data_IF_813555479325
#
_entry.id   IF_813555479325
#
_cell.length_a   1.000
_cell.length_b   1.000
_cell.length_c   1.000
_cell.angle_alpha   90.00
_cell.angle_beta   90.00
_cell.angle_gamma   90.00
#
_symmetry.space_group_name_H-M   'P 1'
#
loop_
_entity.id
_entity.type
_entity.pdbx_description
1 polymer ?
#
# COMPACT_ATOMS: atom_id res chain seq x y z
N UNK A 1 44.56 -81.27 45.10
CA UNK A 1 43.76 -79.74 46.14
C UNK A 1 44.68 -79.08 45.70
N UNK A 2 44.36 -77.51 46.12
CA UNK A 2 43.00 -76.84 45.66
C UNK A 2 43.52 -75.68 44.78
N UNK A 3 42.71 -75.14 44.07
CA UNK A 3 41.80 -74.48 43.44
C UNK A 3 41.15 -73.15 43.95
N UNK A 4 41.85 -72.35 44.09
CA UNK A 4 41.35 -70.75 44.13
C UNK A 4 42.26 -69.59 43.79
N UNK A 5 43.05 -69.76 43.16
CA UNK A 5 43.62 -68.73 42.13
C UNK A 5 42.84 -68.49 40.63
N UNK A 6 41.47 -68.01 40.84
CA UNK A 6 41.03 -67.77 39.42
C UNK A 6 39.90 -66.73 40.02
N UNK A 7 40.12 -66.06 41.02
CA UNK A 7 38.60 -65.22 42.05
C UNK A 7 39.36 -63.28 41.83
N UNK A 8 40.66 -63.13 41.68
CA UNK A 8 41.29 -61.76 41.39
C UNK A 8 40.80 -61.17 40.00
N UNK A 9 40.41 -61.42 39.25
CA UNK A 9 39.97 -60.81 37.81
C UNK A 9 38.63 -60.46 37.88
N UNK A 10 37.48 -61.10 38.78
CA UNK A 10 36.11 -61.28 38.41
C UNK A 10 35.17 -59.98 38.76
N UNK A 11 36.21 -59.13 39.80
CA UNK A 11 35.64 -57.85 40.16
C UNK A 11 35.64 -56.42 39.11
N UNK A 12 36.72 -56.49 38.36
CA UNK A 12 37.26 -55.34 37.60
C UNK A 12 36.63 -55.37 36.51
N UNK A 13 35.80 -56.26 36.02
CA UNK A 13 35.33 -56.52 34.60
C UNK A 13 33.72 -55.66 34.37
N UNK A 14 32.43 -55.71 36.13
CA UNK A 14 31.66 -55.32 36.06
C UNK A 14 31.31 -53.93 36.48
N UNK A 15 32.66 -53.42 36.97
CA UNK A 15 32.42 -51.54 37.06
C UNK A 15 33.02 -51.02 36.08
N UNK A 16 33.35 -51.46 34.98
CA UNK A 16 33.44 -50.75 34.09
C UNK A 16 32.47 -50.57 32.67
N UNK A 17 31.62 -51.55 33.36
CA UNK A 17 30.39 -51.59 31.96
C UNK A 17 29.23 -51.00 32.57
N UNK A 18 29.42 -50.13 33.57
CA UNK A 18 28.35 -49.40 34.18
C UNK A 18 28.93 -47.52 34.47
N UNK A 19 30.10 -47.28 34.17
CA UNK A 19 30.64 -45.96 33.98
C UNK A 19 30.76 -45.79 32.20
N UNK A 20 29.71 -46.42 31.38
CA UNK A 20 29.47 -46.25 30.24
C UNK A 20 28.44 -46.10 29.69
N UNK A 21 27.61 -45.46 31.51
CA UNK A 21 25.93 -45.30 31.15
C UNK A 21 26.05 -43.29 30.84
N UNK A 22 26.99 -42.69 31.07
CA UNK A 22 26.98 -41.25 31.14
C UNK A 22 27.83 -40.59 29.93
N UNK A 23 28.53 -41.51 28.77
CA UNK A 23 29.08 -41.10 27.63
C UNK A 23 28.21 -41.47 26.43
N UNK A 24 27.20 -40.46 26.48
CA UNK A 24 26.52 -41.15 25.00
C UNK A 24 27.92 -41.06 23.78
N UNK A 25 27.70 -41.59 23.31
CA UNK A 25 28.19 -42.16 22.34
C UNK A 25 27.93 -40.92 21.20
N UNK A 26 29.34 -40.45 20.64
CA UNK A 26 29.59 -39.22 19.64
C UNK A 26 28.74 -39.04 18.59
N UNK A 27 28.21 -40.40 18.46
CA UNK A 27 27.57 -40.58 16.81
C UNK A 27 25.97 -41.05 17.07
N UNK A 28 25.28 -39.95 18.15
CA UNK A 28 24.37 -40.04 18.34
C UNK A 28 23.59 -39.18 19.14
N UNK A 29 24.27 -37.75 18.96
CA UNK A 29 23.64 -36.40 19.37
C UNK A 29 23.70 -35.29 18.07
N UNK A 30 22.30 -35.64 17.84
CA UNK A 30 21.66 -34.87 16.58
C UNK A 30 21.76 -32.96 17.49
N UNK A 31 21.57 -31.68 16.75
CA UNK A 31 21.57 -30.76 17.18
C UNK A 31 20.95 -30.45 18.42
N UNK A 32 20.61 -29.44 19.12
CA UNK A 32 19.69 -29.36 20.21
C UNK A 32 18.59 -28.44 19.30
N UNK A 33 17.68 -29.19 20.15
CA UNK A 33 16.29 -28.46 19.32
C UNK A 33 16.07 -27.24 18.77
N UNK A 34 15.65 -26.88 17.26
CA UNK A 34 16.05 -25.42 16.77
C UNK A 34 17.43 -25.18 16.40
N UNK A 35 18.39 -26.02 16.56
CA UNK A 35 19.93 -25.62 16.12
C UNK A 35 20.06 -26.81 14.61
N UNK A 36 20.50 -26.45 13.14
CA UNK A 36 21.26 -27.18 12.36
C UNK A 36 22.92 -27.18 12.40
N UNK A 37 23.54 -27.96 11.57
CA UNK A 37 24.52 -28.12 11.26
C UNK A 37 24.44 -27.51 9.99
N UNK A 38 24.61 -26.08 9.23
CA UNK A 38 24.49 -26.11 7.63
C UNK A 38 25.47 -25.51 6.84
N UNK A 39 26.72 -25.85 7.49
CA UNK A 39 27.96 -25.72 7.12
C UNK A 39 28.75 -26.90 7.47
N UNK A 40 29.57 -27.60 6.01
CA UNK A 40 30.56 -28.81 6.25
C UNK A 40 31.82 -28.52 6.78
N UNK A 41 32.04 -27.44 6.73
CA UNK A 41 33.39 -26.35 7.07
C UNK A 41 33.37 -26.16 7.91
N UNK A 42 32.51 -26.27 9.31
CA UNK A 42 31.93 -25.53 10.41
C UNK A 42 30.69 -26.50 11.07
N UNK A 43 31.69 -27.70 11.97
CA UNK A 43 31.02 -28.60 12.22
C UNK A 43 30.96 -27.69 13.85
N UNK A 44 29.48 -27.36 14.17
CA UNK A 44 28.90 -27.61 15.57
C UNK A 44 27.18 -26.66 15.42
N UNK A 45 26.59 -27.22 15.08
CA UNK A 45 25.31 -26.69 15.52
C UNK A 45 25.06 -25.36 15.41
N UNK A 46 25.72 -24.71 14.97
CA UNK A 46 25.65 -23.41 14.83
C UNK A 46 25.22 -22.08 14.19
N UNK A 47 24.15 -22.70 13.37
CA UNK A 47 22.71 -22.03 12.81
C UNK A 47 21.68 -22.29 13.29
N UNK A 48 20.86 -21.29 14.02
CA UNK A 48 19.66 -21.09 14.59
C UNK A 48 18.73 -21.92 13.60
N UNK A 49 17.44 -22.34 13.26
CA UNK A 49 16.67 -22.37 12.00
C UNK A 49 15.11 -21.77 13.02
N UNK A 50 14.94 -21.83 14.33
CA UNK A 50 13.63 -21.04 15.16
C UNK A 50 13.17 -19.96 14.80
N UNK A 51 14.34 -18.58 14.86
CA UNK A 51 14.48 -17.30 14.43
C UNK A 51 15.19 -16.82 13.62
N UNK A 52 16.08 -17.10 12.58
CA UNK A 52 16.30 -17.14 11.41
C UNK A 52 16.04 -16.78 10.00
N UNK A 53 16.06 -15.91 9.71
CA UNK A 53 14.91 -15.41 8.37
C UNK A 53 15.72 -16.11 7.05
N UNK A 54 17.00 -16.65 7.40
CA UNK A 54 17.69 -17.51 6.70
C UNK A 54 18.23 -18.60 6.18
N UNK A 55 17.90 -19.07 7.53
CA UNK A 55 17.48 -20.66 7.59
C UNK A 55 16.32 -21.46 8.70
N UNK A 56 14.90 -20.80 7.73
CA UNK A 56 13.80 -20.90 8.85
C UNK A 56 13.43 -22.29 8.96
N UNK A 57 13.28 -22.96 9.90
CA UNK A 57 13.09 -24.48 9.93
C UNK A 57 13.87 -25.60 9.31
N UNK A 58 14.93 -24.94 8.23
CA UNK A 58 16.05 -25.86 7.66
C UNK A 58 16.90 -25.28 7.36
N UNK A 59 18.31 -25.22 6.83
CA UNK A 59 19.09 -24.95 6.76
C UNK A 59 19.12 -24.25 5.26
N UNK A 60 19.40 -23.23 4.90
CA UNK A 60 19.41 -22.03 3.21
C UNK A 60 17.75 -22.00 3.20
N UNK A 61 16.82 -22.34 4.17
CA UNK A 61 15.69 -22.13 3.88
C UNK A 61 14.57 -21.13 4.04
N UNK A 62 15.20 -19.94 3.44
CA UNK A 62 15.17 -18.45 3.43
C UNK A 62 13.35 -17.93 3.31
N UNK A 63 12.93 -17.41 4.15
CA UNK A 63 11.31 -16.81 4.22
C UNK A 63 11.46 -15.60 2.44
N UNK A 64 10.66 -16.26 1.66
CA UNK A 64 10.24 -15.39 0.37
C UNK A 64 9.85 -13.94 0.65
N UNK A 65 10.44 -13.24 0.03
CA UNK A 65 10.28 -11.78 -0.20
C UNK A 65 8.61 -11.48 -0.53
N UNK A 66 7.89 -11.45 -0.13
CA UNK A 66 6.41 -11.24 -0.51
C UNK A 66 6.21 -9.37 -0.40
N UNK A 67 5.60 -8.69 -1.52
CA UNK A 67 4.77 -7.75 -1.60
C UNK A 67 4.25 -7.15 -0.67
N UNK A 68 5.05 -5.81 -0.28
CA UNK A 68 4.58 -5.08 1.20
C UNK A 68 4.70 -5.97 2.28
N UNK A 69 5.52 -6.83 2.31
CA UNK A 69 5.39 -7.41 4.23
C UNK A 69 6.67 -7.16 4.55
N UNK A 70 6.59 -7.21 5.76
CA UNK A 70 7.82 -7.85 6.92
C UNK A 70 7.72 -9.13 7.49
N UNK A 71 9.23 -9.88 6.96
CA UNK A 71 9.32 -11.40 7.14
C UNK A 71 9.63 -11.59 8.61
N UNK A 72 9.53 -12.39 9.64
CA UNK A 72 10.61 -13.22 10.70
C UNK A 72 10.46 -14.16 10.40
N UNK A 73 11.47 -15.21 11.29
CA UNK A 73 11.08 -16.79 11.39
C UNK A 73 10.75 -16.87 12.87
N UNK A 74 9.99 -17.41 13.09
CA UNK A 74 8.89 -17.66 14.82
C UNK A 74 8.87 -19.08 14.33
N UNK A 75 9.98 -20.12 15.37
CA UNK A 75 9.39 -21.22 15.73
C UNK A 75 9.79 -22.03 14.18
N UNK A 76 10.36 -21.86 13.73
CA UNK A 76 11.26 -22.33 12.36
C UNK A 76 10.30 -22.41 11.37
N UNK A 77 8.84 -21.57 11.47
CA UNK A 77 7.96 -20.46 10.41
C UNK A 77 8.41 -19.50 9.97
N UNK A 78 8.24 -19.77 8.45
CA UNK A 78 8.63 -17.81 8.15
C UNK A 78 7.04 -17.16 8.14
N UNK A 79 6.65 -16.11 9.14
CA UNK A 79 5.93 -15.47 9.58
C UNK A 79 5.95 -13.85 8.75
N UNK A 80 4.36 -13.54 8.14
CA UNK A 80 4.65 -12.44 7.76
C UNK A 80 3.85 -11.31 8.06
N UNK A 81 3.83 -10.12 8.41
CA UNK A 81 2.68 -8.84 8.39
C UNK A 81 3.04 -7.77 7.60
N UNK A 82 1.97 -6.66 7.49
CA UNK A 82 1.71 -6.02 6.55
C UNK A 82 2.75 -4.41 7.19
N UNK A 83 3.49 -4.18 5.87
CA UNK A 83 4.50 -2.75 6.03
C UNK A 83 3.47 -1.89 6.67
N UNK A 84 4.03 -0.76 7.25
CA UNK A 84 2.58 -0.02 7.88
C UNK A 84 2.10 1.07 6.45
N UNK A 85 0.66 1.27 6.36
CA UNK A 85 0.19 1.66 5.84
C UNK A 85 -0.50 0.37 4.43
N UNK A 86 0.01 -0.58 4.95
CA UNK A 86 -0.74 -1.69 3.69
C UNK A 86 -1.61 -2.93 4.42
N UNK A 87 -2.49 -3.16 4.27
CA UNK A 87 -3.34 -4.30 4.47
C UNK A 87 -3.19 -5.76 3.42
N UNK A 88 -3.70 -6.65 3.66
CA UNK A 88 -4.02 -8.22 3.31
C UNK A 88 -5.41 -8.01 3.46
N UNK A 89 -5.85 -7.39 2.30
CA UNK A 89 -7.65 -6.87 1.76
C UNK A 89 -8.04 -8.16 1.52
N UNK A 90 -7.74 -9.46 0.82
CA UNK A 90 -8.53 -10.52 0.27
C UNK A 90 -7.89 -11.80 1.15
N UNK A 91 -7.24 -11.28 2.20
CA UNK A 91 -6.82 -12.29 3.45
C UNK A 91 -6.33 -13.47 2.82
N UNK A 92 -5.13 -13.89 2.22
CA UNK A 92 -4.47 -14.27 1.22
C UNK A 92 -2.86 -13.87 1.37
N UNK A 93 -2.10 -13.93 2.56
CA UNK A 93 -0.63 -13.29 3.01
C UNK A 93 -0.06 -13.31 2.06
N UNK A 94 -0.25 -15.40 1.21
CA UNK A 94 0.78 -15.69 -0.45
C UNK A 94 0.90 -14.64 -0.83
N UNK A 95 0.29 -13.88 -1.22
CA UNK A 95 0.33 -12.63 -2.65
C UNK A 95 1.00 -11.38 -1.89
N UNK A 96 1.34 -11.34 -0.62
CA UNK A 96 1.66 -10.17 0.30
C UNK A 96 0.28 -9.23 1.06
N UNK A 97 0.99 -7.81 1.18
CA UNK A 97 -0.28 -7.02 1.60
C UNK A 97 -0.47 -5.91 0.57
N UNK A 98 -1.64 -6.25 -0.57
CA UNK A 98 -1.99 -5.31 -1.68
C UNK A 98 -2.79 -4.49 -1.66
N UNK A 99 -2.99 -3.94 -0.62
CA UNK A 99 -3.45 -2.41 -0.50
C UNK A 99 -3.25 -1.41 0.38
N UNK A 100 -2.79 -0.37 -0.71
CA UNK A 100 -2.70 0.93 0.20
C UNK A 100 -3.47 1.48 1.17
N UNK A 101 -3.46 1.06 2.04
CA UNK A 101 -4.70 1.99 2.99
C UNK A 101 -4.55 3.27 3.44
N UNK A 102 -2.55 3.82 3.66
CA UNK A 102 -2.43 4.97 3.29
C UNK A 102 -2.56 5.69 2.22
N UNK A 103 -2.57 5.58 0.99
CA UNK A 103 -2.60 6.47 0.20
C UNK A 103 -4.09 6.16 -0.85
N UNK A 104 -4.50 5.19 -0.76
CA UNK A 104 -5.93 4.83 -1.94
C UNK A 104 -7.07 5.41 -1.14
N UNK A 105 -7.69 6.21 -1.60
CA UNK A 105 -8.96 6.91 -1.63
C UNK A 105 -10.19 6.02 -1.28
N UNK A 106 -10.11 4.71 -1.87
CA UNK A 106 -11.35 3.83 -1.89
C UNK A 106 -10.58 2.87 -0.54
N UNK A 107 -9.40 2.67 -0.03
CA UNK A 107 -9.22 1.88 1.02
C UNK A 107 -9.00 2.65 2.03
N UNK A 108 -9.12 3.76 2.08
CA UNK A 108 -8.02 4.81 3.54
C UNK A 108 -8.56 4.61 4.76
N UNK A 109 -7.15 3.88 5.16
CA UNK A 109 -7.29 3.44 7.02
C UNK A 109 -7.84 2.09 7.06
N UNK A 110 -8.11 1.29 6.14
CA UNK A 110 -9.09 0.03 6.31
C UNK A 110 -9.57 -0.48 4.93
N UNK A 111 -9.39 -2.19 4.63
CA UNK A 111 -9.66 -2.30 3.53
C UNK A 111 -11.26 -2.01 2.98
N UNK A 112 -11.67 -1.65 2.17
CA UNK A 112 -13.23 -1.10 1.41
C UNK A 112 -13.64 0.12 2.34
N UNK A 113 -12.38 0.86 2.96
CA UNK A 113 -12.93 2.35 3.55
C UNK A 113 -12.88 3.43 2.56
N UNK A 114 -13.93 3.31 1.48
CA UNK A 114 -13.76 4.62 1.21
C UNK A 114 -13.90 6.05 1.61
N UNK A 115 -13.46 7.07 1.12
CA UNK A 115 -13.80 8.71 1.41
C UNK A 115 -14.83 9.07 0.53
N UNK A 116 -15.09 9.45 0.92
CA UNK A 116 -16.42 10.44 0.73
C UNK A 116 -16.11 11.25 -0.71
N UNK A 117 -17.12 10.53 -1.89
CA UNK A 117 -16.93 11.35 -3.15
C UNK A 117 -18.08 12.04 -3.43
N UNK A 118 -17.61 13.05 -3.52
CA UNK A 118 -18.44 14.71 -3.99
C UNK A 118 -18.18 15.05 -5.16
N UNK A 119 -18.93 15.43 -6.19
CA UNK A 119 -19.51 16.06 -7.30
C UNK A 119 -18.29 16.62 -7.57
N UNK A 120 -17.55 16.49 -9.35
CA UNK A 120 -16.96 17.16 -9.98
C UNK A 120 -15.37 17.50 -8.80
N UNK A 121 -15.10 16.59 -8.12
CA UNK A 121 -14.07 16.84 -6.70
C UNK A 121 -12.98 15.66 -7.39
N UNK A 122 -11.56 15.72 -6.90
CA UNK A 122 -11.05 14.51 -6.74
C UNK A 122 -10.61 14.08 -4.82
N UNK A 123 -10.93 12.89 -4.29
CA UNK A 123 -10.89 12.88 -2.84
C UNK A 123 -9.46 12.15 -2.64
N UNK A 124 -8.55 12.54 -1.66
CA UNK A 124 -7.40 11.97 -1.95
C UNK A 124 -7.45 11.26 -0.14
N UNK A 125 -6.32 10.28 0.13
CA UNK A 125 -6.17 9.76 1.02
C UNK A 125 -4.52 10.22 1.61
N UNK A 126 -4.44 10.48 2.79
CA UNK A 126 -2.91 10.69 3.27
C UNK A 126 -3.27 10.17 4.92
N UNK A 127 -1.61 9.55 4.99
CA UNK A 127 -1.34 8.60 6.70
C UNK A 127 -3.27 7.99 6.82
N UNK A 128 -3.46 7.37 5.77
CA UNK A 128 -4.65 6.29 6.30
C UNK A 128 -6.07 7.02 6.94
N UNK A 129 -6.32 8.20 6.54
CA UNK A 129 -7.29 9.63 6.60
C UNK A 129 -7.57 10.39 5.36
N UNK A 130 -8.89 10.30 4.96
CA UNK A 130 -9.73 11.11 4.46
C UNK A 130 -9.00 12.86 4.29
N UNK A 131 -8.99 12.98 2.85
CA UNK A 131 -8.45 14.35 2.90
C UNK A 131 -9.49 15.26 2.25
N UNK A 132 -10.00 16.75 2.90
CA UNK A 132 -10.84 17.04 1.74
C UNK A 132 -10.48 16.74 0.15
N UNK A 133 -11.73 16.80 -0.46
CA UNK A 133 -11.40 16.80 -1.71
C UNK A 133 -11.15 18.11 -1.60
N UNK A 134 -10.51 18.06 -3.38
CA UNK A 134 -9.91 19.24 -4.22
C UNK A 134 -10.83 19.55 -5.61
N UNK A 135 -10.65 20.45 -6.13
CA UNK A 135 -12.05 20.64 -7.23
C UNK A 135 -10.90 19.74 -8.42
N UNK A 136 -11.72 19.35 -9.15
CA UNK A 136 -11.03 18.99 -10.97
C UNK A 136 -10.74 20.62 -11.50
N UNK A 137 -9.51 20.15 -12.09
CA UNK A 137 -9.18 21.32 -12.76
C UNK A 137 -10.21 21.72 -13.85
N UNK A 138 -10.41 23.30 -13.68
CA UNK A 138 -11.82 24.09 -14.28
C UNK A 138 -12.95 23.81 -13.44
N UNK A 139 -13.06 23.31 -11.85
CA UNK A 139 -14.27 23.73 -11.76
C UNK A 139 -14.26 24.22 -10.21
N UNK A 140 -14.94 24.82 -9.91
CA UNK A 140 -15.11 25.46 -8.71
C UNK A 140 -15.85 25.16 -7.28
N UNK A 141 -15.30 25.34 -5.94
CA UNK A 141 -16.59 25.71 -4.73
C UNK A 141 -17.00 26.77 -4.66
N UNK A 142 -17.84 27.56 -5.23
CA UNK A 142 -18.44 28.85 -4.83
C UNK A 142 -19.41 29.39 -3.37
N UNK A 143 -19.89 28.14 -3.63
CA UNK A 143 -20.42 28.27 -1.82
C UNK A 143 -19.80 27.68 -0.68
N UNK A 144 -18.40 27.49 -0.64
CA UNK A 144 -17.72 26.77 -0.25
C UNK A 144 -18.22 25.65 0.52
N UNK A 145 -19.32 24.74 0.21
CA UNK A 145 -19.93 23.44 0.65
C UNK A 145 -19.35 22.37 0.11
N UNK A 146 -17.95 21.68 0.17
CA UNK A 146 -17.67 20.73 -0.26
C UNK A 146 -17.60 19.79 -0.13
N UNK A 147 -18.19 19.13 1.14
CA UNK A 147 -18.53 18.07 1.96
C UNK A 147 -19.72 17.93 1.26
N UNK A 148 -21.40 18.73 1.22
CA UNK A 148 -22.15 18.76 0.92
C UNK A 148 -22.54 18.24 -0.48
N UNK A 149 -21.92 19.16 -1.83
CA UNK A 149 -22.00 19.37 -3.06
C UNK A 149 -21.41 19.78 -3.64
N UNK A 150 -19.90 19.65 -3.61
CA UNK A 150 -18.83 19.57 -3.98
C UNK A 150 -18.25 20.80 -4.38
N UNK A 151 -17.89 20.92 -5.99
CA UNK A 151 -17.27 21.95 -6.62
C UNK A 151 -18.55 22.11 -7.67
N UNK A 152 -19.33 23.19 -7.79
CA UNK A 152 -20.75 22.83 -8.62
C UNK A 152 -20.28 24.21 -9.89
N UNK A 153 -19.41 24.95 -9.86
CA UNK A 153 -19.58 25.34 -10.62
C UNK A 153 -18.31 25.13 -12.11
N UNK A 154 -18.74 25.15 -13.54
CA UNK A 154 -17.73 25.05 -14.37
C UNK A 154 -16.91 26.31 -14.47
N UNK A 155 -16.03 26.65 -14.13
CA UNK A 155 -15.17 27.86 -14.51
C UNK A 155 -14.35 27.80 -15.83
N UNK A 156 -14.79 26.77 -16.58
CA UNK A 156 -14.31 26.73 -18.16
C UNK A 156 -15.39 27.56 -18.95
N UNK A 157 -16.73 27.02 -18.50
CA UNK A 157 -17.64 27.45 -19.45
C UNK A 157 -18.79 28.57 -18.60
N UNK A 158 -18.90 28.83 -17.83
CA UNK A 158 -20.11 29.03 -16.76
C UNK A 158 -19.52 30.73 -16.89
N UNK A 159 -20.64 31.66 -17.86
CA UNK A 159 -20.42 32.58 -18.19
C UNK A 159 -20.78 33.85 -16.51
N UNK A 160 -20.77 32.94 -15.47
CA UNK A 160 -21.56 33.69 -14.65
C UNK A 160 -20.18 33.62 -13.28
N UNK A 161 -19.07 32.63 -13.61
CA UNK A 161 -18.15 32.29 -12.93
C UNK A 161 -17.08 31.90 -13.69
N UNK A 162 -16.37 32.14 -14.45
CA UNK A 162 -15.46 32.80 -15.27
C UNK A 162 -14.27 32.67 -15.26
N UNK A 163 -13.19 31.45 -15.16
CA UNK A 163 -12.23 31.79 -14.14
C UNK A 163 -11.84 31.77 -12.84
N UNK A 164 -13.11 32.23 -12.17
CA UNK A 164 -12.64 32.01 -10.91
C UNK A 164 -14.27 32.65 -10.33
N UNK A 165 -14.77 31.59 -9.47
CA UNK A 165 -16.20 31.91 -8.49
C UNK A 165 -16.73 33.59 -8.57
N UNK A 166 -18.00 33.93 -9.31
CA UNK A 166 -18.76 35.04 -9.04
C UNK A 166 -18.18 35.80 -10.45
N UNK A 167 -17.00 35.40 -11.00
CA UNK A 167 -16.38 36.61 -12.40
C UNK A 167 -17.44 36.36 -13.35
N UNK A 168 -18.38 37.46 -13.19
CA UNK A 168 -19.33 36.86 -14.18
C UNK A 168 -18.83 38.19 -15.68
N UNK A 169 -18.53 37.61 -16.88
CA UNK A 169 -18.15 38.28 -17.93
C UNK A 169 -19.58 39.16 -18.34
N UNK A 170 -18.38 40.33 -18.75
CA UNK A 170 -19.34 41.43 -18.99
C UNK A 170 -19.43 41.60 -20.37
N UNK A 171 -20.47 41.77 -21.42
CA UNK A 171 -20.56 42.19 -22.49
C UNK A 171 -21.13 43.47 -22.85
N UNK A 172 -20.36 44.31 -23.39
CA UNK A 172 -20.25 45.63 -23.83
C UNK A 172 -20.91 45.48 -25.97
N UNK A 173 -20.33 44.53 -26.25
CA UNK A 173 -20.56 44.25 -27.72
C UNK A 173 -22.48 44.72 -27.75
N UNK A 174 -22.91 45.43 -28.36
CA UNK A 174 -24.34 45.57 -28.40
C UNK A 174 -24.73 44.64 -29.67
N UNK A 175 -26.31 43.64 -29.33
CA UNK A 175 -26.29 42.38 -29.82
C UNK A 175 -25.80 41.24 -29.35
N UNK A 176 -24.71 41.33 -28.51
CA UNK A 176 -23.68 40.10 -28.42
C UNK A 176 -24.62 39.65 -27.19
N UNK A 177 -23.63 38.56 -26.89
CA UNK A 177 -23.86 37.57 -25.65
C UNK A 177 -22.33 36.75 -25.07
N UNK A 178 -22.54 36.83 -23.72
CA UNK A 178 -21.19 36.67 -23.03
C UNK A 178 -20.65 35.23 -23.85
N UNK A 179 -19.53 34.75 -23.54
CA UNK A 179 -18.40 33.37 -23.28
C UNK A 179 -17.66 33.02 -22.04
N UNK A 180 -17.29 31.92 -22.02
CA UNK A 180 -16.49 31.65 -21.10
C UNK A 180 -15.94 30.41 -22.12
N UNK A 181 -14.70 30.60 -22.32
CA UNK A 181 -14.13 29.83 -22.88
C UNK A 181 -12.00 29.39 -22.50
N UNK A 182 -12.36 27.93 -21.58
CA UNK A 182 -10.52 27.92 -20.67
C UNK A 182 -10.56 29.11 -19.55
N UNK A 183 -11.58 29.51 -18.93
CA UNK A 183 -11.82 30.61 -17.76
C UNK A 183 -11.62 31.92 -18.20
N UNK A 184 -11.67 32.02 -19.63
CA UNK A 184 -11.38 33.40 -20.04
C UNK A 184 -12.71 34.08 -20.87
N UNK A 185 -13.09 35.43 -20.06
CA UNK A 185 -14.68 35.97 -20.97
C UNK A 185 -14.12 36.23 -21.88
N UNK A 186 -15.35 35.93 -22.83
CA UNK A 186 -15.14 36.68 -24.42
C UNK A 186 -16.49 37.21 -24.55
N UNK A 187 -16.98 37.90 -25.38
CA UNK A 187 -17.92 38.18 -26.09
C UNK A 187 -18.28 37.43 -27.73
N UNK A 188 -19.63 36.93 -28.13
CA UNK A 188 -20.10 36.93 -29.41
C UNK A 188 -21.32 37.59 -29.77
N UNK A 189 -21.47 37.15 -31.01
CA UNK A 189 -23.17 37.65 -31.80
C UNK A 189 -24.04 36.67 -30.93
N UNK A 190 -24.84 36.72 -31.06
CA UNK A 190 -26.44 35.45 -30.59
C UNK A 190 -26.26 35.13 -31.87
N UNK A 191 -26.84 34.19 -31.99
CA UNK A 191 -26.73 32.83 -33.04
C UNK A 191 -28.17 33.44 -33.48
N UNK A 192 -28.24 33.77 -35.18
CA UNK A 192 -29.12 34.14 -36.27
C UNK A 192 -28.08 35.80 -36.62
N UNK A 193 -27.15 36.27 -35.98
CA UNK A 193 -26.80 37.77 -35.92
C UNK A 193 -25.20 37.51 -36.37
N UNK A 194 -24.91 38.54 -36.97
CA UNK A 194 -23.17 38.85 -37.04
C UNK A 194 -22.94 40.32 -36.71
N UNK A 195 -21.29 39.70 -36.78
CA UNK A 195 -20.74 41.24 -36.26
C UNK A 195 -20.29 42.17 -37.43
N UNK A 196 -21.37 43.57 -37.37
CA UNK A 196 -20.91 44.72 -38.33
C UNK A 196 -19.84 45.49 -37.64
N UNK A 197 -18.53 45.47 -38.30
CA UNK A 197 -17.54 46.22 -38.13
C UNK A 197 -17.81 47.69 -37.87
N UNK A 198 -18.89 48.32 -39.20
CA UNK A 198 -18.77 50.02 -39.33
C UNK A 198 -19.70 49.94 -37.87
N UNK A 199 -21.01 49.38 -37.63
CA UNK A 199 -21.82 49.50 -36.68
C UNK A 199 -21.13 49.09 -35.47
N UNK A 200 -20.30 48.90 -34.89
CA UNK A 200 -19.72 48.14 -33.55
C UNK A 200 -20.89 47.32 -33.34
N UNK A 201 -21.29 46.19 -33.64
CA UNK A 201 -22.72 45.93 -33.05
C UNK A 201 -22.92 44.72 -34.00
N UNK A 202 -23.97 43.70 -33.38
CA UNK A 202 -24.36 42.19 -33.98
C UNK A 202 -25.40 42.65 -34.48
N UNK A 203 -25.49 42.27 -36.06
CA UNK A 203 -27.09 42.75 -37.05
C UNK A 203 -27.43 41.43 -37.48
N UNK A 204 -28.90 41.47 -37.87
CA UNK A 204 -29.04 40.07 -38.36
C UNK A 204 -28.44 39.64 -39.79
N UNK A 205 -28.50 38.46 -39.57
CA UNK A 205 -27.50 37.58 -41.21
C UNK A 205 -28.88 37.80 -42.06
N UNK A 206 -29.06 38.54 -43.13
CA UNK A 206 -30.21 38.53 -44.23
C UNK A 206 -30.28 37.20 -44.76
N UNK A 207 -31.43 36.11 -44.60
CA UNK A 207 -31.96 34.88 -44.94
C UNK A 207 -31.70 35.56 -46.84
N UNK A 208 -30.89 34.83 -47.08
CA UNK A 208 -30.94 34.31 -48.74
C UNK A 208 -31.71 33.02 -49.19
#
# INVERSE_FOLDING_TARGET
MSTSQQWRHAGLMVAVAMVVLFIGSADAWGCPSGFKNCDPYKPGCETCIKNDVNNCGDCKKQCKDLPYTTKKCADGKCVYSCKPGWADCDKNMNNGCETDTGKDATNCGACGKCCKQVPYAVTKCSGGKCQEPVCKAGWGNCDKNMWSNGCEKDLGKDTANCGSCYNKCKVTLKGGEATCSGGKCGQQCKKGTKFDKTKNCCVPVKAY
#
